data_IF_169641538274
#
_entry.id   IF_169641538274
#
_cell.length_a   1.000
_cell.length_b   1.000
_cell.length_c   1.000
_cell.angle_alpha   90.00
_cell.angle_beta   90.00
_cell.angle_gamma   90.00
#
_symmetry.space_group_name_H-M   'P 1'
#
loop_
_entity.id
_entity.type
_entity.pdbx_description
1 polymer ?
#
# COMPACT_ATOMS: atom_id res chain seq x y z
N UNK A 1 5.91 -3.34 9.21
CA UNK A 1 5.10 -2.69 7.47
C UNK A 1 6.24 -2.41 6.60
N UNK A 2 5.70 -2.36 5.46
CA UNK A 2 6.96 -1.95 4.13
C UNK A 2 6.27 -1.35 3.16
N UNK A 3 6.81 -0.49 2.48
CA UNK A 3 6.08 0.49 1.11
C UNK A 3 6.75 0.14 0.31
N UNK A 4 6.68 -0.67 -0.93
CA UNK A 4 7.29 -0.81 -1.91
C UNK A 4 6.75 0.79 -2.92
N UNK A 5 7.55 0.87 -4.13
CA UNK A 5 6.93 2.10 -4.55
C UNK A 5 7.63 1.57 -6.13
N UNK A 6 7.71 1.35 -7.17
CA UNK A 6 8.31 1.74 -8.59
C UNK A 6 7.54 2.42 -9.52
N UNK A 7 8.73 3.31 -9.67
CA UNK A 7 8.51 4.53 -10.61
C UNK A 7 8.65 4.06 -12.30
N UNK A 8 8.64 3.11 -12.17
CA UNK A 8 8.28 2.69 -13.89
C UNK A 8 7.05 2.64 -14.29
N UNK A 9 6.28 1.89 -13.42
CA UNK A 9 5.00 1.83 -14.10
C UNK A 9 4.02 2.27 -13.10
N UNK A 10 4.20 3.19 -12.13
CA UNK A 10 4.28 3.99 -11.07
C UNK A 10 2.56 3.63 -9.99
N UNK A 11 3.23 2.22 -9.44
CA UNK A 11 2.57 1.39 -8.55
C UNK A 11 3.00 1.60 -7.04
N UNK A 12 2.35 0.98 -6.21
CA UNK A 12 2.61 1.30 -4.72
C UNK A 12 1.62 -0.23 -4.53
N UNK A 13 2.68 -1.10 -3.27
CA UNK A 13 2.26 -1.93 -2.52
C UNK A 13 2.46 -1.68 -0.68
N UNK A 14 1.73 -1.27 -0.60
CA UNK A 14 1.52 -1.17 1.45
C UNK A 14 1.59 -2.55 2.06
N UNK A 15 2.23 -3.51 2.73
CA UNK A 15 2.30 -4.17 3.28
C UNK A 15 1.87 -3.60 4.49
N UNK A 16 0.74 -4.55 5.44
CA UNK A 16 0.56 -4.04 6.47
C UNK A 16 1.17 -5.35 7.37
N UNK A 17 1.23 -6.84 6.82
CA UNK A 17 1.75 -7.93 7.87
C UNK A 17 2.51 -8.77 6.58
N UNK A 18 3.58 -9.00 6.91
CA UNK A 18 4.87 -9.46 5.97
C UNK A 18 4.54 -10.97 6.04
N UNK A 19 3.67 -11.51 6.67
CA UNK A 19 3.50 -13.22 7.44
C UNK A 19 2.58 -13.60 6.98
N UNK A 20 1.65 -13.33 6.41
CA UNK A 20 0.38 -13.87 5.41
C UNK A 20 0.54 -13.95 4.27
N UNK A 21 0.83 -15.51 4.33
CA UNK A 21 1.42 -16.60 2.71
C UNK A 21 -0.25 -16.64 2.01
N UNK A 22 -1.36 -16.54 2.88
CA UNK A 22 -2.76 -17.19 1.88
C UNK A 22 -3.70 -15.54 1.77
N UNK A 23 -4.00 -14.80 0.63
CA UNK A 23 -4.83 -13.48 0.77
C UNK A 23 -5.40 -13.70 -0.32
N UNK A 24 -6.43 -12.99 -0.16
CA UNK A 24 -7.70 -13.34 -0.94
C UNK A 24 -7.95 -11.66 -1.39
N UNK A 25 -7.75 -11.18 -2.63
CA UNK A 25 -7.16 -9.89 -3.03
C UNK A 25 -8.77 -9.73 -4.02
N UNK A 26 -9.14 -8.66 -3.21
CA UNK A 26 -10.50 -7.45 -3.65
C UNK A 26 -9.97 -6.39 -4.19
N UNK A 27 -10.75 -6.22 -5.85
CA UNK A 27 -10.23 -5.22 -6.37
C UNK A 27 -11.23 -3.98 -5.79
N UNK A 28 -11.07 -2.59 -5.25
CA UNK A 28 -12.13 -1.73 -4.96
C UNK A 28 -12.33 -1.10 -6.08
N UNK A 29 -11.56 -0.48 -6.71
CA UNK A 29 -11.75 0.40 -8.12
C UNK A 29 -10.40 -0.07 -9.01
N UNK A 30 -10.15 0.50 -10.11
CA UNK A 30 -9.49 0.08 -10.93
C UNK A 30 -8.36 0.14 -10.71
N UNK A 31 -7.78 1.06 -9.65
CA UNK A 31 -6.33 1.87 -8.89
C UNK A 31 -5.97 0.80 -7.91
N UNK A 32 -6.86 0.40 -7.12
CA UNK A 32 -6.80 0.11 -5.68
C UNK A 32 -7.74 -1.54 -5.64
N UNK A 33 -6.34 -2.28 -4.79
CA UNK A 33 -7.10 -3.51 -4.84
C UNK A 33 -6.58 -3.83 -3.07
N UNK A 34 -7.31 -4.48 -2.43
CA UNK A 34 -7.24 -4.74 -0.86
C UNK A 34 -6.73 -6.55 -0.99
N UNK A 35 -5.70 -6.58 -0.42
CA UNK A 35 -5.61 -8.17 -0.11
C UNK A 35 -5.64 -8.22 1.61
N UNK A 36 -6.58 -9.59 1.20
CA UNK A 36 -6.91 -10.00 3.22
C UNK A 36 -6.49 -11.37 2.98
N UNK A 37 -6.32 -11.56 4.50
CA UNK A 37 -5.69 -12.71 5.03
C UNK A 37 -6.98 -13.69 5.75
N UNK A 38 -6.56 -14.40 5.64
CA UNK A 38 -7.91 -16.50 6.60
C UNK A 38 -8.49 -15.40 7.20
N UNK A 39 -8.08 -14.55 8.44
CA UNK A 39 -8.88 -14.34 9.75
C UNK A 39 -10.06 -12.21 9.46
N UNK A 40 -9.66 -11.87 7.63
CA UNK A 40 -9.92 -10.64 7.63
C UNK A 40 -9.02 -9.72 7.71
N UNK A 41 -7.98 -10.04 8.13
CA UNK A 41 -7.27 -8.73 8.44
C UNK A 41 -6.47 -8.58 7.41
N UNK A 42 -6.47 -7.10 7.07
CA UNK A 42 -5.41 -6.40 5.72
C UNK A 42 -4.14 -6.86 5.44
N UNK A 43 -4.13 -7.84 5.11
CA UNK A 43 -2.44 -7.96 4.47
C UNK A 43 -1.71 -6.75 4.16
N UNK A 44 -2.07 -6.48 2.75
CA UNK A 44 -1.81 -5.27 1.85
C UNK A 44 -2.58 -4.77 1.17
N UNK A 45 -2.24 -2.97 0.19
CA UNK A 45 -3.08 -2.75 -0.29
C UNK A 45 -2.17 -2.13 -1.84
N UNK A 46 -2.99 -2.42 -2.62
CA UNK A 46 -2.14 -2.15 -3.85
C UNK A 46 -2.76 -0.86 -4.71
N UNK A 47 -1.78 -0.05 -4.80
CA UNK A 47 -2.12 1.14 -5.44
C UNK A 47 -1.52 1.29 -6.91
N UNK A 48 -2.49 1.31 -8.01
CA UNK A 48 -2.04 2.23 -9.70
C UNK A 48 -2.47 3.41 -9.68
N UNK A 49 -1.47 4.08 -10.65
CA UNK A 49 -1.03 5.83 -10.47
C UNK A 49 -0.77 6.17 -9.14
N UNK A 50 -0.04 5.51 -8.29
CA UNK A 50 0.15 5.90 -6.98
C UNK A 50 0.67 7.53 -7.25
N UNK A 51 1.42 8.25 -7.51
CA UNK A 51 1.66 9.25 -7.78
C UNK A 51 0.02 10.55 -7.79
N UNK A 52 -0.94 9.92 -8.33
CA UNK A 52 -2.05 10.42 -8.36
C UNK A 52 -2.58 10.47 -6.89
N UNK A 53 -2.42 9.25 -6.63
CA UNK A 53 -3.20 8.99 -5.49
C UNK A 53 -2.79 9.46 -4.02
N UNK A 54 -1.28 9.18 -3.81
CA UNK A 54 -0.72 9.40 -2.98
C UNK A 54 0.18 10.35 -2.45
N UNK A 55 0.37 11.45 -3.85
CA UNK A 55 1.20 12.63 -3.72
C UNK A 55 2.23 12.06 -3.84
N UNK A 56 3.15 11.08 -4.47
CA UNK A 56 4.45 10.66 -4.31
C UNK A 56 5.24 11.37 -5.58
N UNK A 57 6.32 11.96 -5.16
CA UNK A 57 7.00 12.13 -6.38
C UNK A 57 8.01 10.93 -6.98
N UNK A 58 7.53 10.95 -8.24
CA UNK A 58 8.59 9.01 -8.95
C UNK A 58 9.55 9.73 -8.66
N UNK A 59 10.46 10.64 -8.80
CA UNK A 59 11.77 10.64 -8.73
C UNK A 59 12.62 10.70 -7.38
N UNK A 60 11.60 11.50 -6.64
CA UNK A 60 12.20 11.28 -4.92
C UNK A 60 11.08 10.65 -4.26
N UNK A 61 10.36 9.53 -3.99
CA UNK A 61 9.40 9.19 -3.15
C UNK A 61 9.78 9.34 -1.95
N UNK A 62 8.84 10.01 -1.28
CA UNK A 62 9.41 9.96 0.62
C UNK A 62 7.99 9.68 0.99
N UNK A 63 7.77 9.24 2.10
CA UNK A 63 7.12 8.78 3.37
C UNK A 63 6.94 9.36 4.69
N UNK A 64 6.29 9.62 5.32
CA UNK A 64 6.43 10.31 6.92
C UNK A 64 5.99 9.45 7.78
N UNK A 65 6.09 8.83 9.39
CA UNK A 65 5.23 9.05 9.78
C UNK A 65 5.22 10.04 10.95
N UNK A 66 4.04 10.39 11.39
CA UNK A 66 4.20 10.89 12.39
C UNK A 66 2.93 10.13 13.60
N UNK A 67 3.50 10.83 14.87
CA UNK A 67 2.80 10.20 15.96
C UNK A 67 1.73 10.78 16.48
N UNK A 68 0.37 10.42 16.07
CA UNK A 68 -0.54 11.28 16.23
C UNK A 68 -1.00 11.70 17.95
N UNK A 69 -0.59 10.78 18.90
CA UNK A 69 -0.59 10.76 20.15
C UNK A 69 0.34 12.08 20.65
N UNK A 70 -0.31 12.65 21.60
CA UNK A 70 1.12 14.01 22.11
C UNK A 70 1.43 13.25 23.37
N UNK A 71 2.97 13.29 23.59
CA UNK A 71 3.38 12.37 24.44
C UNK A 71 3.14 13.14 26.05
#
# INVERSE_FOLDING_TARGET
MKIKYDPEVDAAYISFKEDIIQVTTIRITEDIAIDFGPHEEIAGIEILDASEHLNILKESPKVELENLIPA
#
